data_IF_509366095459
#
_entry.id   IF_509366095459
#
_cell.length_a   1.000
_cell.length_b   1.000
_cell.length_c   1.000
_cell.angle_alpha   90.00
_cell.angle_beta   90.00
_cell.angle_gamma   90.00
#
_symmetry.space_group_name_H-M   'P 1'
#
loop_
_entity.id
_entity.type
_entity.pdbx_description
1 polymer ?
#
# COMPACT_ATOMS: atom_id res chain seq x y z
N UNK A 1 -6.09 8.54 14.96
CA UNK A 1 -5.27 7.64 13.57
C UNK A 1 -5.43 7.80 12.45
N UNK A 2 -3.89 8.13 11.22
CA UNK A 2 -4.31 8.65 10.41
C UNK A 2 -3.84 7.67 9.19
N UNK A 3 -4.56 7.68 8.39
CA UNK A 3 -4.26 6.73 6.99
C UNK A 3 -3.19 7.87 6.14
N UNK A 4 -2.35 7.17 5.52
CA UNK A 4 -1.52 7.51 3.99
C UNK A 4 -1.75 6.56 3.07
N UNK A 5 -2.52 7.60 2.18
CA UNK A 5 -2.53 6.81 0.88
C UNK A 5 -0.94 7.42 -0.60
N UNK A 6 -0.49 6.34 -0.93
CA UNK A 6 0.66 7.20 -2.00
C UNK A 6 -0.22 6.67 -3.53
N UNK A 7 -0.42 7.99 -4.13
CA UNK A 7 -1.41 7.87 -5.01
C UNK A 7 -0.45 8.56 -6.58
N UNK A 8 0.27 8.07 -6.79
CA UNK A 8 1.85 8.18 -7.49
C UNK A 8 1.46 7.28 -9.14
N UNK A 9 2.14 8.16 -10.73
CA UNK A 9 2.45 6.85 -11.19
C UNK A 9 3.73 6.38 -11.26
N UNK A 10 4.29 5.17 -12.05
CA UNK A 10 3.38 4.69 -13.02
C UNK A 10 2.54 3.79 -12.23
N UNK A 11 2.00 3.35 -11.30
CA UNK A 11 1.47 2.19 -10.92
C UNK A 11 0.04 2.65 -10.71
N UNK A 12 -0.18 4.13 -9.51
CA UNK A 12 -2.09 4.49 -9.47
C UNK A 12 -1.15 6.46 -10.46
N UNK A 13 -1.73 7.13 -9.70
CA UNK A 13 -1.95 8.44 -10.43
C UNK A 13 -3.28 8.62 -10.63
N UNK A 14 -4.61 7.99 -10.58
CA UNK A 14 -5.56 8.30 -10.91
C UNK A 14 -6.62 8.77 -9.14
N UNK A 15 -7.62 9.36 -9.39
CA UNK A 15 -8.64 10.02 -8.58
C UNK A 15 -9.75 8.69 -8.11
N UNK A 16 -9.78 7.97 -8.83
CA UNK A 16 -10.24 6.74 -8.87
C UNK A 16 -9.90 5.50 -7.55
N UNK A 17 -8.44 5.31 -7.63
CA UNK A 17 -7.37 4.38 -6.83
C UNK A 17 -7.64 4.88 -5.59
N UNK A 18 -7.71 6.35 -4.63
CA UNK A 18 -7.84 6.78 -3.75
C UNK A 18 -9.66 6.60 -3.32
N UNK A 19 -10.47 7.10 -4.39
CA UNK A 19 -12.03 7.07 -3.84
C UNK A 19 -12.45 5.76 -3.71
N UNK A 20 -12.28 4.42 -4.22
CA UNK A 20 -12.32 2.91 -3.97
C UNK A 20 -12.13 2.82 -2.35
N UNK A 21 -10.63 3.09 -1.95
CA UNK A 21 -9.93 2.60 -0.65
C UNK A 21 -10.94 3.49 0.22
N UNK A 22 -11.26 5.19 -0.12
CA UNK A 22 -11.99 5.37 1.10
C UNK A 22 -13.39 4.92 1.03
N UNK A 23 -13.98 4.77 -0.10
CA UNK A 23 -15.61 3.95 -0.11
C UNK A 23 -15.32 2.62 0.75
N UNK A 24 -14.50 1.81 0.73
CA UNK A 24 -14.10 0.61 1.38
C UNK A 24 -13.79 0.60 2.75
N UNK A 25 -13.43 1.67 3.50
CA UNK A 25 -13.01 2.06 4.51
C UNK A 25 -14.20 2.18 5.51
N UNK A 26 -14.80 3.30 4.42
CA UNK A 26 -15.96 3.76 5.41
C UNK A 26 -16.89 2.91 5.15
N UNK A 27 -17.12 1.73 4.49
CA UNK A 27 -18.44 0.75 4.56
C UNK A 27 -17.32 -0.41 5.81
N UNK A 28 -16.29 -0.78 6.01
CA UNK A 28 -15.67 -1.22 6.76
C UNK A 28 -15.69 -0.62 8.55
N UNK A 29 -16.64 0.76 8.71
CA UNK A 29 -16.85 1.32 9.79
C UNK A 29 -16.18 2.55 10.06
N UNK A 30 -15.32 2.97 9.09
CA UNK A 30 -14.30 4.31 9.22
C UNK A 30 -13.73 4.25 10.44
N UNK A 31 -12.93 3.75 10.70
CA UNK A 31 -12.01 3.19 11.87
C UNK A 31 -10.37 4.43 11.96
N UNK A 32 -10.85 5.96 11.71
CA UNK A 32 -9.51 6.84 11.00
C UNK A 32 -10.04 7.71 11.03
N UNK A 33 -9.23 9.32 11.62
CA UNK A 33 -9.83 10.59 11.73
C UNK A 33 -9.17 11.09 10.59
N UNK A 34 -8.22 10.89 9.57
CA UNK A 34 -7.89 12.14 8.53
C UNK A 34 -6.98 10.73 7.62
N UNK A 35 -7.66 10.80 6.13
CA UNK A 35 -6.44 10.03 5.29
C UNK A 35 -6.21 11.53 4.58
N UNK A 36 -4.35 11.34 4.32
CA UNK A 36 -3.70 11.72 3.62
C UNK A 36 -3.43 11.02 2.03
N UNK A 37 -3.53 12.15 1.48
CA UNK A 37 -3.38 11.48 -0.30
C UNK A 37 -2.15 12.33 -0.65
N UNK A 38 -1.37 11.39 -0.56
CA UNK A 38 0.42 12.02 -1.18
C UNK A 38 0.45 11.64 -2.77
N UNK A 39 0.96 12.11 -4.05
CA UNK A 39 0.54 12.29 -5.40
C UNK A 39 2.15 12.71 -5.60
N UNK A 40 3.08 13.19 -4.53
CA UNK A 40 4.32 13.83 -5.14
C UNK A 40 5.63 12.46 -5.74
N UNK A 41 5.78 12.51 -6.74
CA UNK A 41 6.65 11.28 -7.34
C UNK A 41 8.34 12.30 -7.23
N UNK A 42 9.14 11.53 -6.72
CA UNK A 42 10.37 11.99 -5.78
C UNK A 42 11.84 11.21 -6.97
N UNK A 43 11.49 10.11 -6.86
CA UNK A 43 12.26 8.90 -7.57
C UNK A 43 11.59 8.37 -8.48
N UNK A 44 10.24 8.57 -8.72
CA UNK A 44 9.42 7.95 -9.96
C UNK A 44 9.28 6.60 -10.08
N UNK A 45 9.22 5.94 -9.02
CA UNK A 45 9.29 4.35 -8.39
C UNK A 45 8.73 4.12 -7.11
N UNK A 46 9.04 2.36 -6.63
CA UNK A 46 8.14 2.19 -6.01
C UNK A 46 9.02 2.70 -4.18
N UNK A 47 10.01 3.39 -4.45
CA UNK A 47 11.16 3.83 -3.48
C UNK A 47 10.44 5.18 -3.28
N UNK A 48 9.86 5.75 -3.76
CA UNK A 48 8.76 7.03 -3.53
C UNK A 48 7.83 7.13 -1.92
N UNK A 49 7.67 5.90 -1.24
CA UNK A 49 7.10 5.21 -0.69
C UNK A 49 7.64 5.29 0.67
N UNK A 50 9.40 5.72 0.63
CA UNK A 50 10.34 6.05 2.08
C UNK A 50 10.34 7.64 2.03
N UNK A 51 9.10 8.00 1.45
CA UNK A 51 9.41 9.85 1.35
C UNK A 51 8.15 10.08 2.86
N UNK A 52 7.59 9.21 3.16
CA UNK A 52 6.35 9.02 4.12
C UNK A 52 6.99 8.98 5.55
N UNK A 53 7.97 8.56 5.84
CA UNK A 53 8.23 8.25 6.90
C UNK A 53 9.33 9.71 7.26
N UNK A 54 9.47 10.98 6.26
CA UNK A 54 9.99 12.04 6.68
C UNK A 54 9.09 13.03 6.94
N UNK A 55 7.96 12.54 6.07
CA UNK A 55 6.85 13.38 6.01
C UNK A 55 5.48 13.50 7.47
N UNK A 56 5.19 12.26 7.75
CA UNK A 56 4.46 12.17 8.78
C UNK A 56 5.15 11.63 9.73
N UNK A 57 5.58 12.55 11.14
CA UNK A 57 6.49 12.01 11.71
C UNK A 57 6.06 12.03 13.09
N UNK A 58 4.79 12.82 13.72
CA UNK A 58 4.18 12.92 14.86
C UNK A 58 3.36 11.94 15.27
N UNK A 59 2.37 11.59 14.42
CA UNK A 59 1.07 11.00 14.43
C UNK A 59 1.06 9.18 14.46
N UNK A 60 0.30 8.09 14.88
CA UNK A 60 0.27 7.12 14.68
C UNK A 60 -0.73 6.88 12.96
N UNK A 61 0.46 6.28 11.98
CA UNK A 61 0.05 6.34 10.82
C UNK A 61 -0.17 4.66 10.34
N UNK A 62 -1.24 4.95 8.89
CA UNK A 62 -1.50 3.26 8.62
C UNK A 62 -1.65 3.62 7.51
N UNK A 63 0.32 3.40 6.33
CA UNK A 63 -0.09 3.32 5.23
C UNK A 63 -0.74 2.11 4.44
N UNK A 64 -1.86 2.26 3.21
CA UNK A 64 -2.63 1.51 2.56
C UNK A 64 -1.66 1.06 0.70
N UNK A 65 -1.59 0.38 0.59
CA UNK A 65 -1.73 0.38 -0.95
C UNK A 65 -2.90 0.67 -1.45
N UNK A 66 -2.83 1.22 -2.85
CA UNK A 66 -4.30 1.34 -3.91
C UNK A 66 -4.91 0.06 -4.33
N UNK A 67 -3.96 -1.00 -4.42
CA UNK A 67 -4.48 -2.11 -5.04
C UNK A 67 -4.90 -3.25 -3.73
N UNK A 68 -5.83 -2.91 -3.04
CA UNK A 68 -6.40 -3.64 -2.16
C UNK A 68 -7.27 -3.65 -1.64
N UNK A 69 -7.89 -4.95 -1.21
CA UNK A 69 -9.52 -4.43 -1.22
C UNK A 69 -9.95 -4.77 0.78
N UNK A 70 -10.54 -4.40 1.59
CA UNK A 70 -11.01 -4.21 2.42
C UNK A 70 -12.36 -4.42 2.69
N UNK A 71 -12.86 -5.29 3.18
CA UNK A 71 -14.53 -6.00 3.59
C UNK A 71 -14.95 -6.03 5.03
N UNK A 72 -13.35 -5.47 6.39
CA UNK A 72 -13.59 -5.56 7.17
C UNK A 72 -12.89 -4.50 8.46
N UNK A 73 -13.30 -4.45 9.30
CA UNK A 73 -12.34 -3.89 10.31
C UNK A 73 -10.53 -3.81 10.41
N UNK A 74 -9.98 -2.42 10.21
CA UNK A 74 -8.79 -2.25 9.67
C UNK A 74 -7.93 -2.50 11.22
N UNK A 75 -8.58 -1.62 12.34
CA UNK A 75 -7.96 -0.92 13.40
C UNK A 75 -7.10 -1.99 14.12
N UNK A 76 -6.87 -2.87 13.87
CA UNK A 76 -5.87 -3.93 14.59
C UNK A 76 -4.55 -4.21 13.56
N UNK A 77 -4.15 -2.61 12.89
CA UNK A 77 -3.16 -2.39 12.01
C UNK A 77 -2.54 -1.42 12.29
N UNK A 78 -3.03 -1.03 13.44
CA UNK A 78 -2.21 0.17 13.71
C UNK A 78 -0.90 0.04 15.13
N UNK A 79 0.03 -0.28 15.24
CA UNK A 79 1.01 -0.56 16.22
C UNK A 79 2.00 0.82 16.65
N UNK A 80 2.80 0.54 17.17
CA UNK A 80 3.51 1.79 17.69
C UNK A 80 5.15 1.52 17.24
N UNK A 81 5.24 0.34 17.01
CA UNK A 81 6.25 0.28 16.03
C UNK A 81 6.14 0.43 14.25
N UNK A 82 7.35 -0.03 13.87
CA UNK A 82 7.21 0.12 12.71
C UNK A 82 7.06 -1.22 12.00
N UNK A 83 5.97 -1.04 11.41
CA UNK A 83 5.70 -3.15 11.08
C UNK A 83 5.25 -3.15 9.77
N UNK A 84 5.28 -3.63 9.21
CA UNK A 84 4.92 -4.08 7.73
C UNK A 84 4.42 -5.52 7.96
N UNK A 85 3.66 -6.17 6.48
CA UNK A 85 2.97 -7.47 6.44
C UNK A 85 4.59 -8.51 6.41
N UNK A 86 4.33 -9.34 7.18
CA UNK A 86 4.98 -10.80 6.62
C UNK A 86 4.20 -11.30 5.19
N UNK A 87 5.35 -11.63 3.97
CA UNK A 87 4.87 -12.05 2.98
C UNK A 87 5.18 -13.36 2.70
N UNK A 88 3.93 -14.22 3.97
CA UNK A 88 3.67 -15.37 3.65
C UNK A 88 3.81 -16.36 2.30
N UNK A 89 3.59 -15.68 1.66
CA UNK A 89 2.96 -16.02 -0.34
C UNK A 89 4.10 -15.93 -0.81
N UNK A 90 5.63 -15.51 -0.13
CA UNK A 90 5.99 -15.46 -1.42
C UNK A 90 7.40 -16.53 -1.19
N UNK A 91 8.47 -16.61 -2.42
CA UNK A 91 9.11 -18.03 -2.41
C UNK A 91 10.65 -17.57 -1.59
N UNK A 92 10.97 -18.41 -0.60
CA UNK A 92 12.11 -18.31 -0.45
C UNK A 92 13.75 -17.48 -0.61
N UNK A 93 13.46 -17.25 -1.88
CA UNK A 93 14.39 -16.14 -2.48
C UNK A 93 14.54 -15.18 -2.80
N UNK A 94 13.06 -14.27 -2.11
CA UNK A 94 12.48 -13.42 -2.10
C UNK A 94 12.50 -12.57 -1.09
N UNK A 95 12.02 -11.27 -0.40
CA UNK A 95 11.77 -10.66 0.68
C UNK A 95 10.74 -11.38 1.56
N UNK A 96 10.99 -12.00 2.61
CA UNK A 96 9.75 -12.24 3.26
C UNK A 96 8.92 -10.70 3.98
N UNK A 97 9.19 -9.80 3.07
CA UNK A 97 8.10 -8.70 3.67
C UNK A 97 7.69 -8.19 2.09
N UNK A 98 6.33 -7.45 2.58
CA UNK A 98 5.63 -6.45 2.15
C UNK A 98 5.42 -5.05 2.18
N UNK A 99 5.41 -4.34 1.65
CA UNK A 99 4.99 -2.84 2.12
C UNK A 99 4.02 -2.20 1.75
N UNK A 100 2.83 -3.22 1.22
CA UNK A 100 1.67 -2.92 0.80
C UNK A 100 1.06 -2.46 1.70
N UNK A 101 1.17 -2.90 3.15
CA UNK A 101 0.39 -2.22 4.84
C UNK A 101 1.72 -2.20 5.60
N UNK A 102 1.92 -1.11 5.46
CA UNK A 102 2.37 -0.42 6.58
C UNK A 102 2.28 0.55 8.23
N UNK A 103 2.87 0.65 9.38
CA UNK A 103 2.39 1.13 10.41
C UNK A 103 3.40 1.64 11.48
N UNK A 104 3.56 2.92 11.62
CA UNK A 104 3.86 3.70 12.54
C UNK A 104 3.89 4.54 13.62
N UNK A 105 4.54 4.71 14.54
CA UNK A 105 4.09 6.12 15.35
C UNK A 105 5.36 6.70 15.90
N UNK A 106 5.44 7.87 15.60
CA UNK A 106 6.16 8.88 15.69
C UNK A 106 7.37 9.61 15.11
N UNK A 107 8.50 9.51 15.15
CA UNK A 107 9.80 9.91 14.28
C UNK A 107 10.08 8.38 13.69
N UNK A 108 9.88 8.49 12.40
CA UNK A 108 10.72 7.13 11.48
C UNK A 108 11.53 7.69 10.36
N UNK A 109 11.89 9.31 10.64
CA UNK A 109 12.67 9.97 9.52
C UNK A 109 13.70 9.42 8.88
N UNK A 110 14.28 8.44 10.33
CA UNK A 110 15.89 7.63 9.73
C UNK A 110 15.59 6.49 8.59
N UNK A 111 14.14 5.75 8.55
CA UNK A 111 14.45 5.02 7.15
C UNK A 111 14.28 5.86 5.87
N UNK A 112 13.99 6.88 5.72
CA UNK A 112 14.14 7.89 4.76
C UNK A 112 15.37 8.73 4.42
N UNK A 113 16.28 8.92 5.55
CA UNK A 113 17.52 9.74 5.63
C UNK A 113 18.86 8.24 5.34
N UNK A 114 18.58 7.04 5.84
CA UNK A 114 19.40 6.25 5.58
C UNK A 114 19.25 6.07 3.60
N UNK A 115 17.94 6.01 3.11
CA UNK A 115 17.92 5.76 1.50
C UNK A 115 18.60 7.04 1.10
N UNK A 116 17.99 8.40 1.58
CA UNK A 116 19.14 9.74 0.54
C UNK A 116 20.39 9.75 1.03
N UNK A 117 20.99 8.89 2.00
CA UNK A 117 22.70 8.76 1.68
C UNK A 117 23.06 8.57 0.32
N UNK A 118 22.56 7.37 -0.73
CA UNK A 118 22.49 7.26 -1.77
C UNK A 118 21.60 6.45 -2.27
N UNK A 119 20.45 7.27 -2.96
CA UNK A 119 19.19 6.85 -3.42
C UNK A 119 19.91 5.36 -4.60
N UNK A 120 20.45 6.40 -5.34
CA UNK A 120 20.93 5.37 -6.72
C UNK A 120 21.82 4.06 -6.96
N UNK A 121 22.46 4.12 -5.48
CA UNK A 121 23.19 2.89 -4.91
C UNK A 121 22.22 1.67 -4.55
N UNK A 122 21.33 2.50 -3.81
CA UNK A 122 20.32 1.59 -3.33
C UNK A 122 19.20 1.34 -3.75
N UNK A 123 18.66 2.09 -4.82
CA UNK A 123 18.16 1.20 -6.07
C UNK A 123 18.36 0.39 -6.73
N UNK A 124 19.72 0.48 -7.31
CA UNK A 124 20.58 -0.59 -7.95
C UNK A 124 20.51 -1.67 -6.88
N UNK A 125 21.62 -1.65 -5.15
CA UNK A 125 21.89 -2.72 -4.50
C UNK A 125 20.24 -3.64 -4.51
N UNK A 126 19.18 -3.16 -4.16
CA UNK A 126 18.20 -3.76 -3.97
C UNK A 126 17.00 -3.51 -4.74
N UNK A 127 17.39 -4.27 -6.12
CA UNK A 127 16.49 -4.14 -7.40
C UNK A 127 15.25 -5.21 -7.19
N UNK A 128 14.93 -5.71 -5.77
CA UNK A 128 13.39 -6.02 -5.89
C UNK A 128 12.61 -5.11 -4.79
N UNK A 129 13.26 -4.06 -4.99
CA UNK A 129 12.68 -2.67 -4.61
C UNK A 129 12.73 -2.59 -2.88
N UNK A 130 11.68 -1.19 -2.39
CA UNK A 130 11.73 -1.07 -0.94
C UNK A 130 11.50 -2.24 0.03
N UNK A 131 10.67 -3.59 -0.41
CA UNK A 131 11.20 -4.51 0.82
C UNK A 131 12.40 -5.00 0.31
N UNK A 132 12.77 -4.84 -0.29
CA UNK A 132 14.02 -5.66 0.10
C UNK A 132 15.34 -4.93 0.99
N UNK A 133 15.16 -3.41 0.54
CA UNK A 133 15.57 -2.32 1.12
C UNK A 133 15.13 -2.25 2.50
N UNK A 134 13.97 -2.28 3.12
CA UNK A 134 13.63 -2.04 4.14
C UNK A 134 14.40 -3.65 5.13
N UNK A 135 14.21 -4.94 4.37
CA UNK A 135 14.42 -5.85 5.13
C UNK A 135 15.65 -6.03 5.56
N UNK A 136 16.96 -5.39 4.43
CA UNK A 136 18.58 -5.25 4.54
C UNK A 136 19.24 -4.71 5.63
N UNK A 137 18.46 -3.07 5.63
CA UNK A 137 18.97 -1.98 6.27
C UNK A 137 18.46 -1.51 7.47
N UNK A 138 16.91 -1.55 7.60
CA UNK A 138 16.28 -0.82 8.89
C UNK A 138 15.42 -2.24 9.36
N UNK A 139 15.43 -1.48 11.24
CA UNK A 139 14.75 -2.54 11.97
C UNK A 139 13.02 -2.68 12.12
N UNK A 140 12.26 -3.21 11.68
CA UNK A 140 10.89 -3.69 12.00
C UNK A 140 10.45 -4.99 12.64
N UNK A 141 9.31 -4.44 12.76
CA UNK A 141 8.41 -5.92 13.47
C UNK A 141 7.32 -6.26 12.04
N UNK A 142 6.80 -7.63 12.04
CA UNK A 142 6.07 -8.17 11.02
C UNK A 142 4.58 -8.47 11.72
N UNK A 143 3.41 -7.85 11.00
CA UNK A 143 2.47 -8.19 11.51
C UNK A 143 2.13 -9.90 10.84
N UNK A 144 1.36 -10.66 12.02
CA UNK A 144 0.73 -12.05 11.69
C UNK A 144 0.26 -12.00 10.50
N UNK A 145 -0.65 -13.10 9.93
CA UNK A 145 -1.49 -13.07 9.04
C UNK A 145 -2.68 -12.63 8.70
N UNK A 146 -2.52 -11.07 8.71
CA UNK A 146 -3.62 -10.14 8.46
C UNK A 146 -4.43 -9.88 7.13
N UNK A 147 -4.37 -10.76 6.07
CA UNK A 147 -4.19 -10.09 5.09
C UNK A 147 -3.98 -11.60 3.81
N UNK A 148 -4.85 -11.61 2.23
CA UNK A 148 -4.99 -12.58 1.41
C UNK A 148 -4.20 -12.06 0.72
N UNK A 149 -3.43 -12.80 0.30
CA UNK A 149 -3.37 -12.39 -1.41
C UNK A 149 -4.14 -13.26 -2.47
N UNK A 150 -4.56 -12.18 -3.42
CA UNK A 150 -5.30 -13.06 -4.64
C UNK A 150 -4.74 -14.03 -5.35
N UNK A 151 -3.53 -13.50 -5.74
CA UNK A 151 -2.86 -14.51 -6.51
C UNK A 151 -2.17 -15.64 -6.29
N UNK A 152 -2.46 -15.98 -5.00
CA UNK A 152 -2.00 -17.19 -3.98
C UNK A 152 -3.19 -17.98 -3.70
N UNK A 153 -4.48 -17.31 -3.37
CA UNK A 153 -5.41 -18.00 -3.05
C UNK A 153 -6.00 -17.48 -2.01
N UNK A 154 -6.90 -17.10 -1.78
CA UNK A 154 -7.36 -15.94 -0.46
C UNK A 154 -8.58 -15.49 -0.66
N UNK A 155 -8.95 -14.86 0.55
CA UNK A 155 -10.39 -14.12 0.19
C UNK A 155 -11.05 -14.24 1.80
N UNK A 156 -10.88 -14.93 2.80
CA UNK A 156 -10.88 -15.14 4.04
C UNK A 156 -10.99 -14.14 4.78
N UNK A 157 -9.67 -12.90 4.61
CA UNK A 157 -9.42 -12.25 5.52
C UNK A 157 -9.86 -10.67 5.01
N UNK A 158 -9.95 -9.96 5.88
CA UNK A 158 -11.13 -8.81 5.71
C UNK A 158 -10.14 -7.79 4.57
N UNK A 159 -8.38 -8.31 4.56
CA UNK A 159 -7.92 -7.16 3.54
C UNK A 159 -7.45 -8.78 2.95
N UNK A 160 -7.64 -7.93 1.39
CA UNK A 160 -6.90 -9.12 -0.11
C UNK A 160 -6.30 -8.17 -1.15
N UNK A 161 -4.84 -8.35 -1.19
CA UNK A 161 -3.78 -7.65 -1.94
C UNK A 161 -4.10 -8.08 -3.03
N UNK A 162 -3.98 -7.38 -4.38
CA UNK A 162 -4.04 -7.77 -5.41
C UNK A 162 -3.03 -7.13 -6.45
N UNK A 163 -1.76 -6.58 -6.02
CA UNK A 163 -0.45 -6.22 -6.33
C UNK A 163 0.30 -7.32 -7.28
N UNK A 164 -0.22 -8.82 -7.62
CA UNK A 164 0.11 -8.94 -8.75
C UNK A 164 -1.34 -9.47 -9.43
N UNK A 165 -2.50 -8.88 -9.42
CA UNK A 165 -3.61 -9.23 -10.13
C UNK A 165 -4.22 -8.00 -10.15
N UNK A 166 -4.03 -6.89 -10.41
CA UNK A 166 -4.96 -5.42 -10.77
C UNK A 166 -5.59 -5.64 -11.25
N UNK A 167 -5.91 -5.93 -12.30
CA UNK A 167 -6.57 -6.15 -13.32
C UNK A 167 -8.12 -7.12 -12.57
N UNK A 168 -7.84 -7.98 -11.77
CA UNK A 168 -9.08 -8.90 -10.80
C UNK A 168 -9.44 -7.92 -10.20
N UNK A 169 -9.17 -6.66 -9.40
CA UNK A 169 -9.13 -5.74 -8.86
C UNK A 169 -10.82 -5.19 -8.77
N UNK A 170 -11.06 -4.98 -10.26
CA UNK A 170 -11.90 -4.58 -10.77
C UNK A 170 -13.21 -5.65 -10.89
N UNK A 171 -12.93 -6.78 -10.69
CA UNK A 171 -13.89 -7.87 -10.67
C UNK A 171 -15.09 -7.44 -9.07
N UNK A 172 -14.29 -6.81 -7.97
CA UNK A 172 -15.07 -6.59 -7.21
C UNK A 172 -15.86 -5.49 -7.06
N UNK A 173 -16.55 -5.10 -8.17
CA UNK A 173 -17.65 -3.58 -8.29
C UNK A 173 -18.61 -3.59 -7.04
N UNK A 174 -18.78 -4.74 -6.59
CA UNK A 174 -19.58 -4.30 -5.52
C UNK A 174 -19.08 -3.87 -3.96
N UNK A 175 -17.53 -4.58 -3.90
CA UNK A 175 -17.27 -3.68 -2.94
C UNK A 175 -15.93 -2.45 -3.48
N UNK A 176 -16.01 -2.17 -4.30
CA UNK A 176 -15.58 -1.20 -4.69
C UNK A 176 -16.44 0.08 -5.30
N UNK A 177 -16.15 1.20 -5.04
CA UNK A 177 -17.21 2.42 -4.98
C UNK A 177 -18.58 2.39 -4.81
N UNK A 178 -19.22 3.09 -4.30
CA UNK A 178 -20.64 3.90 -4.61
C UNK A 178 -21.06 3.10 -6.30
N UNK A 179 -22.49 3.84 -6.36
CA UNK A 179 -22.94 3.45 -7.20
C UNK A 179 -21.81 4.28 -8.48
N UNK A 180 -21.55 3.31 -9.48
CA UNK A 180 -20.49 3.53 -10.35
C UNK A 180 -20.88 4.38 -11.34
N UNK A 181 -21.09 5.51 -11.91
CA UNK A 181 -21.62 6.64 -12.80
C UNK A 181 -21.48 6.09 -14.05
N UNK A 182 -21.83 6.18 -15.32
CA UNK A 182 -21.08 5.83 -16.72
C UNK A 182 -20.06 6.36 -16.97
N UNK A 183 -19.87 7.51 -16.55
CA UNK A 183 -18.80 8.08 -16.27
C UNK A 183 -17.36 7.06 -15.92
N UNK A 184 -17.42 6.54 -14.71
CA UNK A 184 -16.63 5.94 -13.73
C UNK A 184 -16.54 4.32 -14.33
N UNK A 185 -17.30 3.71 -14.87
CA UNK A 185 -17.51 2.60 -15.99
C UNK A 185 -16.16 2.60 -17.57
N UNK A 186 -16.20 3.62 -18.04
CA UNK A 186 -15.09 4.25 -18.82
C UNK A 186 -14.20 4.75 -18.43
N UNK A 187 -13.81 4.43 -17.35
CA UNK A 187 -12.16 5.25 -16.35
C UNK A 187 -11.73 3.55 -15.85
N UNK A 188 -12.37 3.15 -15.06
CA UNK A 188 -12.53 1.41 -15.26
C UNK A 188 -12.13 0.58 -16.32
N UNK A 189 -12.49 1.10 -17.84
CA UNK A 189 -12.24 0.19 -18.80
C UNK A 189 -11.38 0.92 -18.80
N UNK A 190 -11.04 1.57 -19.41
CA UNK A 190 -8.85 2.14 -19.65
C UNK A 190 -7.99 2.01 -18.82
N UNK A 191 -8.38 1.80 -17.43
CA UNK A 191 -7.46 1.09 -16.32
C UNK A 191 -7.12 0.01 -16.65
N UNK A 192 -8.00 -0.63 -17.14
CA UNK A 192 -7.82 -2.31 -17.16
C UNK A 192 -6.95 -2.20 -18.55
N UNK A 193 -7.36 -1.86 -19.12
CA UNK A 193 -6.52 -1.75 -20.51
C UNK A 193 -4.94 -1.28 -20.12
N UNK A 194 -5.03 -0.44 -19.81
CA UNK A 194 -3.70 0.27 -19.31
C UNK A 194 -2.63 -0.57 -18.53
N UNK A 195 -3.07 -1.71 -18.16
CA UNK A 195 -2.57 -2.61 -16.98
C UNK A 195 -2.58 -4.24 -17.67
N UNK A 196 -3.07 -4.51 -18.94
CA UNK A 196 -2.90 -5.50 -19.87
C UNK A 196 -2.17 -5.56 -20.89
N UNK A 197 -1.30 -4.69 -21.04
CA UNK A 197 0.07 -4.29 -21.63
C UNK A 197 1.53 -4.42 -20.85
#
# INVERSE_FOLDING_TARGET
MEIVLLNTPPGYGQQIWVDNIKYMLDNAGRQYDVIHVMDDVVHGSVYDKLILFDRFRTGQYLYLDLDIVITGPIVHLYTTQFTLLNAWWREPFHTPLNSSIMSWCGDHSHIYKKFNEDPDYYMVKYNKGIDEFIYKEIEYETYGKVCDSYAWGGGNLPITLYNHAKDKLWEHKSTLSGPVTNTDQNTNATLIQKYQT
#
